data_IF_552441498756
#
_entry.id   IF_552441498756
#
_cell.length_a   1.000
_cell.length_b   1.000
_cell.length_c   1.000
_cell.angle_alpha   90.00
_cell.angle_beta   90.00
_cell.angle_gamma   90.00
#
_symmetry.space_group_name_H-M   'P 1'
#
loop_
_entity.id
_entity.type
_entity.pdbx_description
1 polymer ?
#
# COMPACT_ATOMS: atom_id res chain seq x y z
N UNK A 1 -7.27 -10.75 -19.60
CA UNK A 1 -6.86 -9.70 -19.03
C UNK A 1 -6.91 -8.49 -19.17
N UNK A 2 -7.70 -7.39 -18.28
CA UNK A 2 -7.73 -5.77 -18.25
C UNK A 2 -6.42 -5.53 -17.59
N UNK A 3 -5.65 -4.32 -18.42
CA UNK A 3 -4.48 -3.65 -17.62
C UNK A 3 -4.71 -2.38 -17.62
N UNK A 4 -4.31 -1.75 -17.02
CA UNK A 4 -4.04 -0.41 -16.73
C UNK A 4 -2.82 0.52 -16.70
N UNK A 5 -2.59 1.24 -17.44
CA UNK A 5 -1.09 1.46 -17.27
C UNK A 5 -1.56 3.37 -16.87
N UNK A 6 -0.88 3.84 -15.79
CA UNK A 6 -1.37 5.35 -15.69
C UNK A 6 -0.09 6.06 -15.55
N UNK A 7 0.04 7.15 -16.19
CA UNK A 7 1.09 8.47 -16.51
C UNK A 7 0.64 9.24 -15.74
N UNK A 8 1.36 10.17 -14.93
CA UNK A 8 0.88 11.21 -13.55
C UNK A 8 1.25 12.16 -13.98
N UNK A 9 1.27 13.26 -14.66
CA UNK A 9 1.65 14.83 -14.67
C UNK A 9 0.62 15.18 -13.72
N UNK A 10 1.87 15.62 -12.47
CA UNK A 10 1.44 16.00 -11.56
C UNK A 10 1.44 17.36 -11.50
N UNK A 11 2.41 18.25 -12.69
CA UNK A 11 2.49 19.89 -12.78
C UNK A 11 1.18 20.12 -13.51
N UNK A 12 0.36 19.43 -14.24
CA UNK A 12 -0.31 20.33 -14.98
C UNK A 12 -1.76 19.43 -14.27
N UNK A 13 -1.97 18.21 -13.47
CA UNK A 13 -2.37 17.73 -12.55
C UNK A 13 -3.72 16.94 -13.13
N UNK A 14 -2.86 15.64 -13.86
CA UNK A 14 -3.31 15.10 -14.90
C UNK A 14 -3.25 13.71 -14.70
N UNK A 15 -4.08 12.41 -14.79
CA UNK A 15 -3.63 11.28 -14.99
C UNK A 15 -3.93 10.58 -16.23
N UNK A 16 -3.19 10.19 -16.68
CA UNK A 16 -3.35 9.71 -18.06
C UNK A 16 -3.78 8.51 -17.73
N UNK A 17 -4.42 7.98 -18.57
CA UNK A 17 -5.25 6.49 -18.38
C UNK A 17 -5.01 6.13 -19.78
N UNK A 18 -4.28 4.32 -19.73
CA UNK A 18 -4.54 3.41 -20.95
C UNK A 18 -5.01 2.46 -20.48
N UNK A 19 -5.81 2.22 -20.86
CA UNK A 19 -6.89 0.63 -20.81
C UNK A 19 -6.40 -0.10 -22.09
N UNK A 20 -6.11 -1.50 -21.09
CA UNK A 20 -6.28 -2.74 -22.22
C UNK A 20 -6.82 -3.81 -22.10
N UNK A 21 -7.82 -3.88 -22.98
CA UNK A 21 -8.55 -5.38 -22.88
C UNK A 21 -8.25 -6.31 -24.40
N UNK A 22 -7.51 -7.21 -24.16
CA UNK A 22 -7.25 -7.70 -25.36
C UNK A 22 -6.66 -7.26 -25.93
N UNK A 23 -7.38 -7.08 -27.77
CA UNK A 23 -6.73 -6.10 -28.81
C UNK A 23 -6.82 -4.73 -28.67
N UNK A 24 -7.72 -4.08 -27.75
CA UNK A 24 -8.38 -2.83 -27.64
C UNK A 24 -7.79 -2.31 -26.68
N UNK A 25 -7.90 -1.20 -26.70
CA UNK A 25 -6.70 0.23 -26.32
C UNK A 25 -7.90 1.41 -26.41
N UNK A 26 -8.31 1.99 -24.75
CA UNK A 26 -8.38 2.95 -24.70
C UNK A 26 -7.99 4.01 -24.12
N UNK A 27 -7.89 5.42 -24.59
CA UNK A 27 -7.34 6.26 -23.83
C UNK A 27 -8.56 7.40 -22.97
N UNK A 28 -7.84 7.71 -21.39
CA UNK A 28 -8.56 8.46 -20.71
C UNK A 28 -7.85 9.05 -19.84
N UNK A 29 -8.48 10.50 -19.45
CA UNK A 29 -7.73 11.51 -18.50
C UNK A 29 -8.84 11.83 -17.52
N UNK A 30 -8.03 11.82 -16.08
CA UNK A 30 -8.71 12.60 -15.20
C UNK A 30 -7.63 13.26 -14.22
N UNK A 31 -8.53 14.28 -13.33
CA UNK A 31 -7.99 15.25 -12.61
C UNK A 31 -7.17 14.85 -11.72
N UNK A 32 -6.35 14.78 -10.54
CA UNK A 32 -5.33 14.89 -9.88
C UNK A 32 -5.73 15.63 -8.67
N UNK A 33 -6.01 15.44 -7.74
CA UNK A 33 -5.96 15.78 -6.37
C UNK A 33 -4.89 15.66 -5.86
N UNK A 34 -4.10 16.85 -5.26
CA UNK A 34 -3.02 16.66 -4.87
C UNK A 34 -2.44 15.49 -3.71
N UNK A 35 -1.49 14.89 -4.05
CA UNK A 35 -1.01 14.01 -3.22
C UNK A 35 -1.84 12.32 -3.36
N UNK A 36 -2.58 12.86 -4.51
CA UNK A 36 -3.36 11.34 -5.21
C UNK A 36 -1.89 10.64 -5.33
N UNK A 37 -2.76 9.11 -5.36
CA UNK A 37 -1.52 7.67 -5.64
C UNK A 37 -2.24 6.65 -6.41
N UNK A 38 -1.54 5.87 -7.53
CA UNK A 38 -1.52 4.46 -7.67
C UNK A 38 -1.67 3.88 -6.62
N UNK A 39 -2.23 2.25 -5.92
CA UNK A 39 -1.95 1.41 -5.09
C UNK A 39 -0.25 1.03 -5.15
N UNK A 40 0.90 1.00 -6.19
CA UNK A 40 1.70 0.64 -5.46
C UNK A 40 2.94 2.14 -5.39
N UNK A 41 2.12 3.30 -5.74
CA UNK A 41 2.78 4.78 -5.86
C UNK A 41 2.80 4.69 -3.45
N UNK A 42 1.31 4.48 -3.89
CA UNK A 42 0.44 4.48 -2.17
C UNK A 42 2.06 3.58 -1.12
N UNK A 43 1.98 2.54 -1.57
CA UNK A 43 3.00 1.59 -0.88
C UNK A 43 4.78 1.81 -0.94
N UNK A 44 5.11 2.69 -2.08
CA UNK A 44 5.93 3.83 -1.87
C UNK A 44 5.88 4.79 -0.55
N UNK A 45 4.47 5.53 -0.85
CA UNK A 45 4.43 6.73 0.08
C UNK A 45 4.45 6.53 1.07
N UNK A 46 3.66 5.23 1.85
CA UNK A 46 3.89 4.78 3.18
C UNK A 46 5.37 4.67 3.83
N UNK A 47 6.21 4.31 3.16
CA UNK A 47 8.02 4.12 3.55
C UNK A 47 8.52 5.33 3.97
N UNK A 48 7.65 6.80 3.30
CA UNK A 48 7.94 8.23 3.94
C UNK A 48 7.58 8.52 4.92
N UNK A 49 6.61 7.66 5.82
CA UNK A 49 6.05 8.25 6.93
C UNK A 49 6.97 8.28 7.31
N UNK A 50 6.84 9.20 8.53
CA UNK A 50 7.68 9.20 9.47
C UNK A 50 6.38 8.87 11.08
N UNK A 51 6.78 7.67 11.00
CA UNK A 51 6.13 7.39 12.14
C UNK A 51 6.74 7.14 13.71
N UNK A 52 7.72 7.47 13.92
CA UNK A 52 8.25 8.31 15.10
C UNK A 52 7.50 9.16 15.62
N UNK A 53 6.52 10.01 14.98
CA UNK A 53 5.90 11.17 14.98
C UNK A 53 4.40 10.51 15.86
N UNK A 54 4.03 9.35 15.21
CA UNK A 54 2.84 9.28 15.62
C UNK A 54 2.81 8.40 16.96
N UNK A 55 1.19 8.57 17.62
CA UNK A 55 0.72 7.74 18.14
C UNK A 55 0.01 6.65 17.65
N UNK A 56 -0.15 5.63 18.87
CA UNK A 56 -1.07 4.53 18.15
C UNK A 56 -3.00 4.98 17.79
N UNK A 57 -3.02 4.43 16.75
CA UNK A 57 -4.75 5.28 16.53
C UNK A 57 -4.29 6.83 15.40
N UNK A 58 -3.24 7.25 15.35
CA UNK A 58 -3.23 8.69 14.33
C UNK A 58 -3.53 7.63 12.80
N UNK A 59 -4.33 8.86 12.45
CA UNK A 59 -4.61 8.03 10.50
C UNK A 59 -4.27 9.10 9.92
N UNK A 60 -3.68 8.63 8.94
CA UNK A 60 -2.99 9.74 8.09
C UNK A 60 -3.97 9.51 6.40
N UNK A 61 -4.38 10.63 6.33
CA UNK A 61 -5.46 9.94 5.18
C UNK A 61 -4.75 9.96 3.69
N UNK A 62 -4.54 9.56 2.66
CA UNK A 62 -4.36 9.40 1.37
C UNK A 62 -5.45 9.18 0.42
N UNK A 63 -5.42 9.99 -1.01
CA UNK A 63 -6.24 9.94 -1.93
C UNK A 63 -5.81 8.97 -3.24
N UNK A 64 -6.35 7.75 -3.25
CA UNK A 64 -6.11 6.58 -3.96
C UNK A 64 -6.98 6.82 -5.28
N UNK A 65 -6.01 6.01 -6.36
CA UNK A 65 -6.87 5.76 -7.74
C UNK A 65 -6.32 4.32 -8.41
N UNK A 66 -8.18 4.49 -8.65
CA UNK A 66 -8.35 2.66 -8.31
C UNK A 66 -9.04 2.18 -9.65
N UNK A 67 -8.83 2.05 -10.81
CA UNK A 67 -9.67 1.07 -11.95
C UNK A 67 -10.49 2.51 -12.44
N UNK A 68 -9.98 3.78 -12.52
CA UNK A 68 -10.19 5.16 -13.09
C UNK A 68 -11.32 5.61 -11.89
N UNK A 69 -11.16 5.52 -10.87
CA UNK A 69 -11.76 6.29 -10.07
C UNK A 69 -10.81 6.81 -9.21
N UNK A 70 -11.35 7.86 -8.48
CA UNK A 70 -10.46 8.65 -7.14
C UNK A 70 -11.19 8.12 -6.00
N UNK A 71 -10.29 7.71 -4.85
CA UNK A 71 -11.32 7.50 -3.45
C UNK A 71 -10.15 8.55 -3.15
N UNK A 72 -10.62 9.44 -2.18
CA UNK A 72 -10.27 10.04 -1.05
C UNK A 72 -10.40 9.90 0.18
N UNK A 73 -9.54 10.36 1.32
CA UNK A 73 -9.48 9.62 2.27
C UNK A 73 -9.08 8.93 3.14
N UNK A 74 -8.50 7.79 2.16
CA UNK A 74 -8.17 6.39 2.47
C UNK A 74 -7.19 6.56 3.69
N UNK A 75 -7.74 5.85 4.77
CA UNK A 75 -6.75 5.88 5.94
C UNK A 75 -5.77 5.19 6.18
N UNK A 76 -4.45 5.36 6.18
CA UNK A 76 -3.27 5.20 7.21
C UNK A 76 -3.37 4.76 8.72
N UNK A 77 -3.62 3.60 8.90
CA UNK A 77 -3.68 3.84 10.70
C UNK A 77 -2.91 3.29 11.37
N UNK A 78 -1.56 4.17 12.13
CA UNK A 78 -0.65 3.76 12.64
C UNK A 78 -1.34 3.07 14.05
N UNK A 79 -0.60 1.64 13.80
CA UNK A 79 -0.98 0.99 15.11
C UNK A 79 0.46 0.33 16.01
N UNK A 80 1.11 0.86 16.04
CA UNK A 80 2.46 0.48 16.47
C UNK A 80 3.10 -0.28 15.81
N UNK A 81 4.46 -1.22 17.15
CA UNK A 81 5.38 -2.20 16.47
C UNK A 81 5.23 -3.35 16.69
N UNK A 82 5.40 -4.31 16.24
CA UNK A 82 5.44 -5.71 16.34
C UNK A 82 6.11 -6.54 15.82
N UNK A 83 6.65 -7.47 17.18
CA UNK A 83 7.80 -8.47 16.24
C UNK A 83 6.69 -9.56 15.51
N UNK A 84 7.25 -10.14 14.09
CA UNK A 84 6.73 -10.96 13.47
C UNK A 84 7.67 -11.48 12.87
N UNK A 85 7.08 -13.03 12.29
CA UNK A 85 8.60 -13.95 11.61
C UNK A 85 8.26 -14.05 10.57
N UNK A 86 9.23 -13.93 9.60
CA UNK A 86 9.63 -14.06 8.38
C UNK A 86 9.08 -15.62 7.82
N UNK A 87 9.44 -15.65 6.75
CA UNK A 87 9.52 -17.17 5.95
C UNK A 87 10.47 -18.19 6.42
N UNK A 88 11.41 -18.02 6.95
CA UNK A 88 12.81 -18.82 7.35
C UNK A 88 12.33 -18.67 9.40
N UNK A 89 11.18 -18.08 9.60
CA UNK A 89 11.65 -18.08 11.09
C UNK A 89 12.09 -17.46 11.65
N UNK A 90 12.84 -16.30 11.06
CA UNK A 90 13.47 -15.42 12.06
C UNK A 90 12.52 -14.06 12.63
N UNK A 91 12.72 -13.42 13.18
CA UNK A 91 12.13 -12.58 14.05
C UNK A 91 12.38 -11.44 13.51
N UNK A 92 11.70 -10.62 13.17
CA UNK A 92 11.93 -9.23 12.79
C UNK A 92 10.56 -8.10 13.36
N UNK A 93 11.27 -6.89 14.05
CA UNK A 93 10.47 -5.75 14.62
C UNK A 93 9.68 -4.83 13.34
N UNK A 94 8.67 -4.77 13.32
CA UNK A 94 8.12 -4.12 12.04
C UNK A 94 7.46 -2.98 12.79
N UNK A 95 6.80 -1.98 11.78
CA UNK A 95 5.83 -1.13 12.00
C UNK A 95 4.39 -1.71 11.38
N UNK A 96 4.00 -1.76 12.48
CA UNK A 96 2.82 -2.42 11.95
C UNK A 96 1.42 -1.27 11.62
N UNK A 97 0.57 -1.11 10.48
CA UNK A 97 0.20 -0.17 10.10
C UNK A 97 -1.34 -0.61 9.39
N UNK A 98 -2.50 -0.53 9.57
CA UNK A 98 -3.48 -0.65 8.76
C UNK A 98 -4.08 0.31 7.61
N UNK A 99 -4.51 -0.35 6.33
CA UNK A 99 -4.74 0.59 5.40
C UNK A 99 -6.33 0.35 5.22
N UNK A 100 -7.47 0.94 4.92
CA UNK A 100 -8.65 1.21 4.85
C UNK A 100 -9.03 0.16 3.54
N UNK A 101 -10.06 -0.30 3.04
CA UNK A 101 -9.96 -1.35 1.88
C UNK A 101 -11.32 -0.31 1.27
N UNK A 102 -11.22 -0.39 -0.39
CA UNK A 102 -12.08 0.03 -0.74
C UNK A 102 -13.45 -1.14 -1.21
N UNK A 103 -14.38 -0.48 -0.36
CA UNK A 103 -15.64 -1.74 -0.84
C UNK A 103 -16.22 -1.74 -2.28
N UNK A 104 -16.50 -2.78 -2.71
CA UNK A 104 -17.36 -3.21 -4.28
C UNK A 104 -16.58 -3.85 -4.39
N UNK A 105 -15.22 -4.62 -4.03
CA UNK A 105 -14.34 -5.72 -4.91
C UNK A 105 -14.37 -6.80 -4.27
N UNK A 106 -13.90 -7.55 -3.70
CA UNK A 106 -14.02 -8.73 -3.50
C UNK A 106 -14.10 -8.15 -1.40
N UNK A 107 -13.80 -6.88 -1.23
CA UNK A 107 -13.66 -7.12 0.53
C UNK A 107 -14.96 -6.33 0.76
N UNK A 108 -15.23 -6.51 1.80
CA UNK A 108 -17.21 -5.84 2.39
C UNK A 108 -16.34 -4.31 2.99
N UNK A 109 -17.66 -3.57 3.13
CA UNK A 109 -17.65 -2.29 3.68
C UNK A 109 -16.65 -2.18 4.79
N UNK A 110 -15.92 -1.22 5.01
CA UNK A 110 -14.95 -0.96 7.04
C UNK A 110 -13.91 -2.27 7.32
N UNK A 111 -13.49 -2.97 6.08
CA UNK A 111 -12.26 -3.84 6.05
C UNK A 111 -10.95 -2.99 6.11
N UNK A 112 -10.05 -3.50 6.83
CA UNK A 112 -9.09 -2.81 6.65
C UNK A 112 -7.79 -3.95 6.29
N UNK A 113 -6.80 -3.71 5.36
CA UNK A 113 -5.72 -4.77 4.81
C UNK A 113 -4.21 -4.07 6.09
N UNK A 114 -3.84 -5.44 6.81
CA UNK A 114 -2.67 -5.29 7.99
C UNK A 114 -1.29 -5.45 7.01
N UNK A 115 -0.82 -3.93 7.21
CA UNK A 115 0.46 -4.16 6.59
C UNK A 115 1.94 -4.29 7.58
N UNK A 116 2.55 -4.71 7.48
CA UNK A 116 4.07 -5.01 8.66
C UNK A 116 5.44 -4.32 7.68
N UNK A 117 6.02 -3.14 7.71
CA UNK A 117 7.14 -2.76 7.30
C UNK A 117 8.32 -2.92 8.28
N UNK A 118 9.73 -3.18 8.11
CA UNK A 118 10.66 -3.12 9.37
C UNK A 118 10.57 -2.40 9.57
N UNK A 119 10.97 -2.08 10.92
CA UNK A 119 11.09 -0.92 11.68
C UNK A 119 12.85 -0.77 12.07
N UNK A 120 12.96 0.24 10.51
CA UNK A 120 14.44 0.46 10.39
C UNK A 120 14.28 1.73 9.25
N UNK A 121 15.39 1.57 8.86
CA UNK A 121 15.45 3.02 7.61
C UNK A 121 14.93 2.44 6.47
N UNK A 122 15.23 1.18 6.05
CA UNK A 122 14.45 0.69 5.00
C UNK A 122 13.01 0.26 4.45
N UNK A 123 12.34 0.41 5.81
CA UNK A 123 11.19 0.23 5.64
C UNK A 123 10.34 -0.75 4.63
N UNK A 124 11.00 -2.04 4.97
CA UNK A 124 10.73 -2.73 3.53
C UNK A 124 9.23 -3.52 4.04
N UNK A 125 8.03 -3.40 3.14
CA UNK A 125 6.96 -4.30 3.74
C UNK A 125 7.54 -5.68 3.49
N UNK A 126 7.27 -6.55 4.98
CA UNK A 126 7.72 -7.82 5.12
C UNK A 126 6.62 -8.79 4.71
N UNK A 127 5.34 -8.64 5.30
CA UNK A 127 3.85 -8.85 5.23
C UNK A 127 2.94 -8.20 5.20
N UNK A 128 1.79 -8.81 4.30
CA UNK A 128 0.69 -8.12 4.47
C UNK A 128 -0.51 -9.05 4.32
N UNK A 129 -1.50 -8.62 4.89
CA UNK A 129 -2.85 -9.45 5.28
C UNK A 129 -3.91 -8.73 5.27
N UNK A 130 -4.91 -9.40 4.28
CA UNK A 130 -6.42 -8.61 4.24
C UNK A 130 -7.88 -10.05 4.10
N UNK A 131 -8.82 -9.98 4.97
CA UNK A 131 -9.88 -10.40 4.76
C UNK A 131 -10.66 -10.19 3.99
N UNK A 132 -10.87 -11.25 3.04
CA UNK A 132 -11.69 -11.38 2.19
C UNK A 132 -13.31 -11.87 2.44
N UNK A 133 -14.32 -12.19 1.49
CA UNK A 133 -15.74 -12.38 1.85
C UNK A 133 -15.42 -13.71 1.85
N UNK A 134 -14.45 -14.82 1.34
CA UNK A 134 -14.16 -15.66 1.79
C UNK A 134 -12.60 -16.46 1.83
N UNK A 135 -12.29 -16.10 3.66
CA UNK A 135 -10.80 -16.10 4.46
C UNK A 135 -9.90 -14.91 3.97
N UNK A 136 -9.10 -15.33 3.35
CA UNK A 136 -7.85 -14.32 3.86
C UNK A 136 -6.90 -13.87 2.62
N UNK A 137 -6.06 -13.18 1.81
CA UNK A 137 -5.19 -12.97 1.08
C UNK A 137 -4.00 -12.49 2.21
N UNK A 138 -3.11 -13.51 1.90
CA UNK A 138 -1.33 -13.34 2.69
C UNK A 138 -0.60 -13.11 1.88
N UNK A 139 0.09 -12.00 1.82
CA UNK A 139 1.23 -11.83 0.89
C UNK A 139 2.72 -11.38 1.87
N UNK A 140 3.44 -12.46 1.62
CA UNK A 140 5.16 -12.74 2.05
C UNK A 140 6.11 -11.90 0.98
N UNK A 141 6.53 -11.39 1.82
CA UNK A 141 8.24 -11.00 0.81
C UNK A 141 8.48 -12.14 0.52
N UNK A 142 9.31 -12.78 -0.35
CA UNK A 142 10.08 -13.67 -1.54
C UNK A 142 11.76 -14.03 -0.72
N UNK A 143 12.24 -12.10 -1.30
CA UNK A 143 13.21 -12.20 -0.87
C UNK A 143 14.01 -10.56 -1.23
N UNK A 144 15.01 -10.19 -0.39
CA UNK A 144 15.64 -8.68 -0.54
C UNK A 144 16.90 -8.65 -1.08
N UNK A 145 17.51 -7.85 -2.30
CA UNK A 145 18.16 -7.72 -2.38
C UNK A 145 18.85 -6.22 -2.37
N UNK A 146 19.75 -5.89 -2.30
CA UNK A 146 20.49 -4.61 -1.87
C UNK A 146 19.92 -3.84 -1.26
N UNK A 147 19.38 -3.93 0.05
CA UNK A 147 19.10 -3.74 0.99
C UNK A 147 19.88 -2.45 1.13
N UNK A 148 19.97 -1.03 1.59
CA UNK A 148 20.51 -0.48 1.83
C UNK A 148 21.18 -0.30 3.08
N UNK A 149 20.78 -0.69 3.95
CA UNK A 149 21.50 -1.36 5.84
C UNK A 149 20.92 -2.83 5.91
N UNK A 150 21.81 -3.29 6.65
CA UNK A 150 21.10 -4.98 6.96
C UNK A 150 19.63 -4.51 7.98
N UNK A 151 18.98 -5.84 7.90
CA UNK A 151 17.71 -5.83 8.37
C UNK A 151 17.54 -6.14 9.88
N UNK A 152 16.78 -5.68 10.64
CA UNK A 152 16.53 -5.41 12.30
C UNK A 152 16.21 -6.75 12.27
N UNK A 153 17.20 -7.80 12.71
CA UNK A 153 16.39 -9.27 13.20
C UNK A 153 16.96 -9.08 14.94
N UNK A 154 15.78 -9.62 15.33
CA UNK A 154 15.79 -9.37 16.76
C UNK A 154 15.99 -11.18 17.68
N UNK A 155 16.39 -11.18 18.60
CA UNK A 155 16.44 -12.45 19.25
C UNK A 155 15.53 -13.55 19.31
#
# INVERSE_FOLDING_TARGET
FLNYDYDFDYKNRKAFIEEKRKNIARQDTMDLIPCSYDILSSVYFSRAIDFKKLNKGDTIPIDIILDKEMFSDIGIIYNGTKVIKDQQQRKIECIHFEIELIEGTIFKGNETMDVYVTNDENKIPIYVEAEILVGSIRVYIKSIKNSKRPLNYVP
#
